data_IF_422711908690
#
_entry.id   IF_422711908690
#
_cell.length_a   1.000
_cell.length_b   1.000
_cell.length_c   1.000
_cell.angle_alpha   90.00
_cell.angle_beta   90.00
_cell.angle_gamma   90.00
#
_symmetry.space_group_name_H-M   'P 1'
#
loop_
_entity.id
_entity.type
_entity.pdbx_description
1 polymer ?
#
# COMPACT_ATOMS: atom_id res chain seq x y z
N UNK A 1 18.82 -1.20 -4.70
CA UNK A 1 20.02 -0.29 -3.59
C UNK A 1 21.61 -1.21 -4.15
N UNK A 2 22.57 -0.11 -4.58
CA UNK A 2 23.34 -0.78 -4.46
C UNK A 2 24.34 -0.27 -3.56
N UNK A 3 25.01 -1.51 -2.82
CA UNK A 3 25.97 -0.69 -1.76
C UNK A 3 27.81 -1.18 -2.49
N UNK A 4 28.29 -0.05 -2.41
CA UNK A 4 29.73 -0.35 -2.62
C UNK A 4 30.79 -0.64 -1.41
N UNK A 5 31.51 -1.73 -1.77
CA UNK A 5 32.60 -2.21 -0.55
C UNK A 5 34.18 -2.26 -1.61
N UNK A 6 35.06 -2.20 -0.87
CA UNK A 6 36.09 -1.85 -1.16
C UNK A 6 36.71 -3.75 -1.02
N UNK A 7 37.28 -3.85 -1.76
CA UNK A 7 37.97 -5.63 -1.73
C UNK A 7 38.39 -5.77 -0.23
N UNK A 8 39.31 -4.86 0.52
CA UNK A 8 40.12 -5.10 1.84
C UNK A 8 38.65 -5.09 2.73
N UNK A 9 37.64 -4.44 2.93
CA UNK A 9 35.98 -4.77 3.68
C UNK A 9 36.23 -5.78 3.05
N UNK A 10 35.69 -6.12 2.27
CA UNK A 10 34.93 -7.90 1.65
C UNK A 10 36.22 -8.87 2.41
N UNK A 11 37.37 -8.70 1.88
CA UNK A 11 38.25 -9.78 2.87
C UNK A 11 38.17 -9.89 4.60
N UNK A 12 38.05 -8.60 4.64
CA UNK A 12 38.08 -8.44 6.44
C UNK A 12 36.54 -8.61 7.12
N UNK A 13 35.50 -8.79 6.60
CA UNK A 13 33.84 -8.17 6.73
C UNK A 13 33.18 -7.50 7.31
N UNK A 14 32.51 -6.98 6.17
CA UNK A 14 31.89 -5.41 6.56
C UNK A 14 30.56 -5.63 7.05
N UNK A 15 29.97 -5.13 8.41
CA UNK A 15 28.51 -5.14 8.76
C UNK A 15 27.98 -3.82 8.13
N UNK A 16 27.37 -3.86 7.39
CA UNK A 16 26.70 -2.78 6.91
C UNK A 16 25.03 -2.13 7.16
N UNK A 17 24.59 -0.87 7.34
CA UNK A 17 23.33 -1.02 7.66
C UNK A 17 22.69 -0.29 6.54
N UNK A 18 21.89 -1.22 5.98
CA UNK A 18 21.14 -0.83 4.48
C UNK A 18 19.44 -0.41 5.17
N UNK A 19 19.21 1.02 4.74
CA UNK A 19 17.81 1.67 5.02
C UNK A 19 17.02 1.61 3.91
N UNK A 20 16.07 0.20 3.87
CA UNK A 20 15.10 0.11 2.91
C UNK A 20 13.79 0.68 3.09
N UNK A 21 13.67 1.95 2.49
CA UNK A 21 11.84 2.15 2.52
C UNK A 21 11.28 1.15 1.96
N UNK A 22 10.11 0.69 2.61
CA UNK A 22 9.06 0.32 2.38
C UNK A 22 7.75 0.60 2.84
N UNK A 23 6.82 -0.17 2.01
CA UNK A 23 5.46 0.31 2.51
C UNK A 23 4.94 -0.86 3.89
N UNK A 24 4.72 -0.15 4.87
CA UNK A 24 4.45 -0.68 6.15
C UNK A 24 3.10 -0.31 6.36
N UNK A 25 2.04 -1.48 7.34
CA UNK A 25 1.12 -1.07 7.58
C UNK A 25 1.12 0.16 8.82
N UNK A 26 -0.12 0.70 8.39
CA UNK A 26 -0.13 2.30 9.39
C UNK A 26 -0.13 1.51 10.66
N UNK A 27 0.33 1.56 11.88
CA UNK A 27 0.71 0.89 13.38
C UNK A 27 -0.97 1.68 13.71
N UNK A 28 -1.33 2.60 13.62
CA UNK A 28 -2.69 3.47 14.32
C UNK A 28 -4.08 2.71 13.82
N UNK A 29 -3.95 2.48 11.98
CA UNK A 29 -5.33 1.47 11.94
C UNK A 29 -4.90 0.59 11.42
N UNK A 30 -3.95 -0.23 11.76
CA UNK A 30 -3.63 -1.54 11.01
C UNK A 30 -3.75 -1.71 9.36
N UNK A 31 -3.98 -0.43 8.51
CA UNK A 31 -4.07 -0.15 7.40
C UNK A 31 -5.26 -0.61 6.82
N UNK A 32 -6.47 -0.45 7.25
CA UNK A 32 -7.80 0.31 7.46
C UNK A 32 -8.20 1.46 6.82
N UNK A 33 -7.21 2.27 7.05
CA UNK A 33 -7.63 3.84 6.86
C UNK A 33 -7.87 4.62 7.37
N UNK A 34 -9.01 4.02 8.54
CA UNK A 34 -9.90 4.49 9.54
C UNK A 34 -9.14 5.12 10.70
N UNK A 35 -9.77 6.07 11.05
CA UNK A 35 -9.29 6.59 12.85
C UNK A 35 -9.98 5.99 13.41
N UNK A 36 -8.64 5.59 14.61
CA UNK A 36 -8.67 4.62 16.05
C UNK A 36 -9.49 3.17 15.80
N UNK A 37 -8.81 2.46 14.51
CA UNK A 37 -9.97 1.39 14.68
C UNK A 37 -11.03 1.05 14.26
N UNK A 38 -11.63 2.02 14.00
CA UNK A 38 -12.61 2.15 13.78
C UNK A 38 -13.55 1.32 12.25
N UNK A 39 -14.53 0.62 12.22
CA UNK A 39 -14.54 -0.32 11.10
C UNK A 39 -15.13 0.78 9.49
N UNK A 40 -14.60 0.40 8.49
CA UNK A 40 -14.47 1.50 7.57
C UNK A 40 -16.50 1.12 7.33
N UNK A 41 -17.06 2.37 6.68
CA UNK A 41 -18.61 1.92 6.65
C UNK A 41 -18.94 1.80 4.84
N UNK A 42 -19.85 0.62 5.27
CA UNK A 42 -19.97 0.57 3.60
C UNK A 42 -20.24 1.77 2.76
N UNK A 43 -19.79 1.87 1.70
CA UNK A 43 -19.84 3.08 0.80
C UNK A 43 -21.38 2.50 0.14
N UNK A 44 -22.37 3.69 0.08
CA UNK A 44 -23.83 3.09 -0.22
C UNK A 44 -23.83 3.56 -1.88
N UNK A 45 -23.23 4.04 -2.32
CA UNK A 45 -23.29 4.48 -3.30
C UNK A 45 -22.73 3.42 -4.61
N UNK A 46 -21.49 2.36 -4.06
CA UNK A 46 -20.39 1.36 -4.85
C UNK A 46 -21.67 -0.08 -3.87
N UNK A 47 -21.95 0.14 -2.52
CA UNK A 47 -22.38 -0.96 -2.35
C UNK A 47 -21.15 -1.99 -1.72
N UNK A 48 -19.97 -1.20 -1.73
CA UNK A 48 -18.69 -1.95 -1.17
C UNK A 48 -17.86 -2.67 -2.46
N UNK A 49 -18.38 -2.64 -3.61
CA UNK A 49 -17.84 -2.88 -4.73
C UNK A 49 -16.27 -1.85 -5.24
N UNK A 50 -15.94 -1.22 -4.53
CA UNK A 50 -15.10 -0.24 -5.20
C UNK A 50 -15.27 0.19 -6.69
N UNK A 51 -16.24 -0.20 -7.08
CA UNK A 51 -16.80 0.94 -8.29
C UNK A 51 -18.37 0.77 -7.85
N UNK A 52 -18.46 2.09 -9.36
CA UNK A 52 -20.58 2.29 -9.67
C UNK A 52 -20.33 1.85 -11.27
N UNK A 53 -21.43 0.81 -11.34
CA UNK A 53 -21.89 0.73 -12.41
C UNK A 53 -22.96 1.44 -12.80
N UNK A 54 -23.10 2.85 -13.77
CA UNK A 54 -24.31 3.16 -14.26
C UNK A 54 -24.91 2.25 -15.33
N UNK A 55 -26.00 2.05 -15.78
CA UNK A 55 -26.86 1.36 -17.01
C UNK A 55 -27.85 2.06 -17.35
N UNK A 56 -27.50 2.97 -18.81
CA UNK A 56 -28.36 3.68 -19.08
C UNK A 56 -28.58 3.01 -20.16
N UNK A 57 -30.24 2.10 -21.08
CA UNK A 57 -30.46 1.70 -22.20
C UNK A 57 -29.19 0.40 -22.20
N UNK A 58 -28.69 0.90 -23.95
CA UNK A 58 -27.64 0.10 -24.14
C UNK A 58 -25.98 0.47 -23.78
N UNK A 59 -26.12 1.81 -23.07
CA UNK A 59 -24.74 2.06 -22.35
C UNK A 59 -24.83 1.69 -21.24
N UNK A 60 -23.48 0.69 -20.71
CA UNK A 60 -23.18 1.28 -19.28
C UNK A 60 -21.60 1.28 -19.20
N UNK A 61 -21.68 2.34 -18.35
CA UNK A 61 -20.40 3.37 -17.83
C UNK A 61 -19.92 2.88 -16.47
N UNK A 62 -18.52 2.43 -16.28
CA UNK A 62 -18.17 2.00 -14.84
C UNK A 62 -17.08 3.48 -14.97
N UNK A 63 -17.38 3.59 -13.35
CA UNK A 63 -16.41 4.48 -12.80
C UNK A 63 -16.08 3.99 -11.47
N UNK A 64 -14.75 4.38 -11.19
CA UNK A 64 -14.47 3.72 -9.58
C UNK A 64 -14.59 5.67 -8.61
#
# INVERSE_FOLDING_TARGET
YNLTITLEEAFGGKKAQVRVPTSVPCEICDGSGAEGNAEPTVCPTCRGAGRVRAQQSFFTVERT
#
